data_IF_934375144324
#
_entry.id   IF_934375144324
#
_cell.length_a   1.000
_cell.length_b   1.000
_cell.length_c   1.000
_cell.angle_alpha   90.00
_cell.angle_beta   90.00
_cell.angle_gamma   90.00
#
_symmetry.space_group_name_H-M   'P 1'
#
loop_
_entity.id
_entity.type
_entity.pdbx_description
1 polymer ?
#
# COMPACT_ATOMS: atom_id res chain seq x y z
N UNK A 1 -6.93 -26.43 3.88
CA UNK A 1 -7.93 -25.51 4.83
C UNK A 1 -7.51 -25.33 6.11
N UNK A 2 -8.05 -23.90 6.57
CA UNK A 2 -7.35 -23.19 7.60
C UNK A 2 -9.17 -22.93 8.35
N UNK A 3 -9.10 -23.63 9.41
CA UNK A 3 -10.53 -22.86 10.21
C UNK A 3 -10.00 -21.89 11.78
N UNK A 4 -10.72 -21.12 11.65
CA UNK A 4 -10.48 -20.04 12.76
C UNK A 4 -12.07 -20.22 13.51
N UNK A 5 -12.19 -20.31 15.15
CA UNK A 5 -13.30 -19.85 15.94
C UNK A 5 -12.40 -19.32 16.96
N UNK A 6 -13.85 -18.19 16.84
CA UNK A 6 -13.29 -17.24 18.18
C UNK A 6 -12.43 -16.90 18.73
N UNK A 7 -11.19 -16.64 17.29
CA UNK A 7 -10.13 -15.77 17.89
C UNK A 7 -10.20 -14.28 18.23
N UNK A 8 -9.42 -14.08 19.58
CA UNK A 8 -9.44 -12.95 20.22
C UNK A 8 -7.47 -12.53 20.34
N UNK A 9 -6.99 -11.91 19.83
CA UNK A 9 -5.74 -11.29 19.69
C UNK A 9 -5.54 -9.96 20.03
N UNK A 10 -4.35 -9.46 21.10
CA UNK A 10 -4.07 -8.23 21.32
C UNK A 10 -2.93 -7.83 21.53
N UNK A 11 -2.03 -6.54 20.80
CA UNK A 11 -0.94 -6.83 21.33
C UNK A 11 -0.98 -5.38 22.61
N UNK A 12 -0.39 -5.63 23.91
CA UNK A 12 -0.86 -4.66 24.99
C UNK A 12 -2.42 -4.42 24.65
N UNK A 13 -2.61 -3.32 25.29
CA UNK A 13 -3.81 -2.63 25.33
C UNK A 13 -4.65 -2.68 23.77
N UNK A 14 -3.75 -2.60 22.39
CA UNK A 14 -4.15 -2.87 21.00
C UNK A 14 -5.20 -4.10 20.78
N UNK A 15 -6.21 -4.28 21.02
CA UNK A 15 -7.02 -5.60 20.22
C UNK A 15 -6.66 -5.47 18.77
N UNK A 16 -6.11 -6.59 18.35
CA UNK A 16 -6.00 -7.04 16.99
C UNK A 16 -7.36 -7.94 16.70
N UNK A 17 -7.79 -8.81 16.86
CA UNK A 17 -8.87 -9.89 16.67
C UNK A 17 -9.95 -9.69 18.03
N UNK A 18 -11.42 -9.84 17.74
CA UNK A 18 -11.91 -10.14 19.13
C UNK A 18 -13.17 -10.94 18.14
N UNK A 19 -12.97 -12.22 18.97
CA UNK A 19 -14.36 -13.16 18.65
C UNK A 19 -14.38 -13.15 17.18
N UNK A 20 -12.90 -13.20 16.47
CA UNK A 20 -12.73 -13.22 15.14
C UNK A 20 -13.26 -14.70 14.50
N UNK A 21 -13.73 -15.11 13.45
CA UNK A 21 -13.93 -16.77 12.81
C UNK A 21 -13.75 -16.15 11.86
N UNK A 22 -13.04 -17.55 10.78
CA UNK A 22 -13.18 -17.59 9.35
C UNK A 22 -12.54 -18.76 9.14
N UNK A 23 -13.56 -19.53 8.07
CA UNK A 23 -12.81 -20.46 7.24
C UNK A 23 -12.33 -20.53 5.90
N UNK A 24 -11.21 -21.11 5.91
CA UNK A 24 -10.56 -21.10 4.32
C UNK A 24 -10.03 -22.93 3.71
N UNK A 25 -11.52 -22.75 2.69
CA UNK A 25 -11.08 -24.29 2.30
C UNK A 25 -10.45 -23.92 0.56
N UNK A 26 -9.88 -22.74 0.43
CA UNK A 26 -9.70 -22.40 -1.11
C UNK A 26 -8.02 -23.06 -0.92
N UNK A 27 -7.61 -23.31 -2.25
CA UNK A 27 -6.11 -24.00 -2.13
C UNK A 27 -5.31 -22.77 -2.56
N UNK A 28 -5.86 -21.53 -3.08
CA UNK A 28 -4.75 -19.79 -3.41
C UNK A 28 -6.33 -18.99 -2.71
N UNK A 29 -5.96 -18.18 -1.59
CA UNK A 29 -6.40 -17.04 -1.15
C UNK A 29 -5.74 -15.89 -0.72
N UNK A 30 -6.07 -14.69 -1.10
CA UNK A 30 -5.27 -13.30 -0.59
C UNK A 30 -6.08 -12.76 0.48
N UNK A 31 -4.80 -12.37 1.84
CA UNK A 31 -6.01 -11.47 2.79
C UNK A 31 -6.03 -10.17 2.66
N UNK A 32 -7.13 -9.51 2.28
CA UNK A 32 -7.14 -8.34 1.69
C UNK A 32 -7.72 -7.36 2.74
N UNK A 33 -7.06 -6.46 2.75
CA UNK A 33 -7.86 -5.15 4.37
C UNK A 33 -6.71 -4.51 4.46
N UNK A 34 -6.80 -2.85 4.93
CA UNK A 34 -6.44 -2.45 4.98
C UNK A 34 -4.63 -2.42 6.35
N UNK A 35 -3.82 -1.28 5.79
CA UNK A 35 -2.70 -1.34 6.80
C UNK A 35 -2.79 -1.47 7.99
N UNK A 36 -2.70 -2.22 8.82
CA UNK A 36 -3.10 -2.65 10.43
C UNK A 36 -4.13 -2.97 10.57
N UNK A 37 -5.06 -3.82 9.59
CA UNK A 37 -5.85 -4.44 9.95
C UNK A 37 -5.66 -6.40 10.25
N UNK A 38 -4.52 -6.68 10.77
CA UNK A 38 -3.90 -7.58 11.23
C UNK A 38 -3.60 -8.92 10.16
N UNK A 39 -3.65 -8.27 9.26
CA UNK A 39 -3.28 -9.35 7.71
C UNK A 39 -2.03 -10.18 8.44
N UNK A 40 -0.58 -9.62 8.85
CA UNK A 40 0.75 -10.09 8.86
C UNK A 40 0.46 -10.58 10.56
N UNK A 41 -0.77 -10.00 11.39
CA UNK A 41 -0.31 -10.80 12.88
C UNK A 41 -1.66 -12.23 12.73
N UNK A 42 -2.46 -12.15 11.48
CA UNK A 42 -3.42 -13.13 11.50
C UNK A 42 -2.41 -14.38 10.95
N UNK A 43 -1.27 -14.03 9.90
CA UNK A 43 -0.25 -15.13 9.72
C UNK A 43 0.63 -15.67 10.46
N UNK A 44 0.96 -15.21 11.47
CA UNK A 44 1.91 -14.95 12.25
C UNK A 44 1.28 -15.98 13.59
N UNK A 45 -0.45 -15.71 13.64
CA UNK A 45 -0.71 -16.71 13.92
C UNK A 45 -1.19 -17.99 14.04
N UNK A 46 -1.62 -17.81 12.44
CA UNK A 46 -1.86 -19.33 12.03
C UNK A 46 -0.34 -19.98 11.87
N UNK A 47 0.86 -19.64 11.44
CA UNK A 47 2.26 -20.22 11.66
C UNK A 47 2.51 -20.74 13.21
N UNK A 48 1.87 -19.89 14.30
CA UNK A 48 2.28 -20.66 15.28
C UNK A 48 3.53 -19.53 16.21
N UNK A 49 3.56 -18.29 15.37
CA UNK A 49 4.83 -17.53 16.00
C UNK A 49 4.33 -16.39 17.19
N UNK A 50 2.66 -16.32 17.16
CA UNK A 50 2.16 -15.98 17.96
C UNK A 50 1.09 -16.70 18.99
N UNK A 51 1.51 -16.98 20.19
CA UNK A 51 0.58 -17.90 20.87
C UNK A 51 -0.40 -17.20 22.50
N UNK A 52 -0.53 -16.27 22.37
CA UNK A 52 -1.06 -15.69 23.45
C UNK A 52 -2.46 -15.39 22.99
N UNK A 53 -3.11 -15.91 22.67
CA UNK A 53 -4.53 -15.96 22.14
C UNK A 53 -5.64 -17.03 22.58
N UNK A 54 -7.15 -16.15 22.50
CA UNK A 54 -7.88 -17.03 22.85
C UNK A 54 -9.12 -17.94 21.71
N UNK A 55 -9.86 -18.63 21.50
CA UNK A 55 -9.92 -19.11 20.65
C UNK A 55 -9.39 -20.50 20.29
N UNK A 56 -9.32 -20.99 18.99
CA UNK A 56 -8.66 -22.13 18.17
C UNK A 56 -8.39 -21.71 16.59
N UNK A 57 -7.15 -21.92 16.78
CA UNK A 57 -6.62 -22.03 15.12
C UNK A 57 -6.86 -23.94 14.69
N UNK A 58 -7.52 -24.25 13.55
CA UNK A 58 -7.26 -25.41 13.42
C UNK A 58 -6.31 -25.54 11.65
N UNK A 59 -5.79 -25.65 11.10
CA UNK A 59 -4.42 -25.75 10.14
C UNK A 59 -3.05 -26.61 9.89
N UNK A 60 -2.98 -26.98 8.69
CA UNK A 60 -1.79 -27.42 8.61
C UNK A 60 -0.76 -26.91 9.03
N UNK A 61 0.76 -27.35 9.64
CA UNK A 61 1.88 -26.68 9.69
C UNK A 61 1.88 -26.15 8.36
N UNK A 62 2.28 -24.68 8.42
CA UNK A 62 2.78 -23.74 7.36
C UNK A 62 4.14 -22.76 7.23
N UNK A 63 4.51 -23.03 6.21
CA UNK A 63 6.21 -22.44 6.22
C UNK A 63 5.84 -21.02 5.68
N UNK A 64 6.40 -19.68 6.62
CA UNK A 64 6.19 -18.29 6.18
C UNK A 64 7.25 -17.90 5.39
N UNK A 65 6.79 -17.25 4.85
CA UNK A 65 7.77 -15.71 4.30
C UNK A 65 6.98 -15.34 4.49
N UNK A 66 8.10 -14.15 5.35
CA UNK A 66 7.60 -12.50 5.61
C UNK A 66 7.97 -11.35 4.98
N UNK A 67 7.74 -10.10 5.31
CA UNK A 67 8.12 -8.74 4.93
C UNK A 67 10.19 -8.79 5.19
N UNK A 68 9.98 -9.24 6.45
CA UNK A 68 11.44 -9.22 6.78
C UNK A 68 11.78 -11.07 6.99
N UNK A 69 13.41 -10.83 5.89
CA UNK A 69 14.30 -11.68 5.73
C UNK A 69 14.28 -12.85 6.75
N UNK A 70 14.03 -14.11 7.18
CA UNK A 70 14.60 -14.99 8.07
C UNK A 70 15.78 -15.54 7.96
N UNK A 71 16.45 -15.13 7.41
CA UNK A 71 18.25 -15.71 6.80
C UNK A 71 19.20 -14.98 8.13
N UNK A 72 19.74 -15.93 8.23
CA UNK A 72 20.83 -15.75 9.09
C UNK A 72 22.52 -14.96 8.31
N UNK A 73 22.64 -13.78 8.42
CA UNK A 73 23.46 -13.36 8.11
C UNK A 73 24.73 -14.39 7.81
N UNK A 74 25.51 -14.54 9.02
CA UNK A 74 26.49 -15.16 9.20
C UNK A 74 26.80 -16.92 8.34
N UNK A 75 25.96 -17.02 8.04
CA UNK A 75 25.55 -18.66 7.39
C UNK A 75 25.84 -18.04 5.74
N UNK A 76 25.93 -19.39 4.54
CA UNK A 76 25.65 -19.57 3.32
C UNK A 76 24.63 -19.43 3.46
N UNK A 77 24.37 -19.30 1.54
CA UNK A 77 22.79 -19.41 1.21
C UNK A 77 22.42 -20.60 1.85
N UNK A 78 23.21 -21.93 1.23
CA UNK A 78 22.97 -23.14 0.95
C UNK A 78 22.80 -23.86 2.87
N UNK A 79 23.57 -22.91 3.83
CA UNK A 79 23.26 -23.54 4.91
C UNK A 79 21.98 -22.76 5.51
N UNK A 80 21.97 -22.00 5.01
CA UNK A 80 20.11 -20.95 5.38
C UNK A 80 18.86 -21.81 4.89
N UNK A 81 19.29 -22.37 3.53
CA UNK A 81 18.48 -23.22 2.88
C UNK A 81 18.01 -25.12 3.61
N UNK A 82 19.36 -25.43 4.14
CA UNK A 82 19.55 -26.22 4.94
C UNK A 82 19.04 -26.07 6.26
N UNK A 83 19.33 -25.25 7.58
CA UNK A 83 18.22 -25.21 8.23
C UNK A 83 16.39 -25.01 8.29
N UNK A 84 16.19 -23.77 7.22
CA UNK A 84 14.89 -23.80 6.96
C UNK A 84 13.99 -25.05 6.19
N UNK A 85 14.50 -26.01 5.99
CA UNK A 85 14.04 -27.20 4.92
C UNK A 85 14.10 -28.81 6.13
N UNK A 86 15.09 -27.80 7.24
CA UNK A 86 15.29 -29.23 8.37
C UNK A 86 16.13 -30.65 7.74
N UNK A 87 17.39 -30.34 6.73
CA UNK A 87 17.96 -30.97 6.59
C UNK A 87 19.91 -31.16 6.27
N UNK A 88 20.20 -31.79 6.25
CA UNK A 88 21.92 -31.82 6.10
C UNK A 88 22.25 -31.27 4.59
N UNK A 89 23.70 -30.58 4.89
CA UNK A 89 24.12 -29.26 3.86
C UNK A 89 23.85 -30.09 2.80
N UNK A 90 24.44 -31.52 2.60
CA UNK A 90 24.70 -32.32 1.45
C UNK A 90 23.43 -32.05 0.71
N UNK A 91 22.59 -32.72 1.34
CA UNK A 91 21.30 -33.13 0.88
C UNK A 91 20.39 -31.69 0.49
N UNK A 92 20.63 -30.78 0.91
CA UNK A 92 20.23 -29.51 0.53
C UNK A 92 20.45 -28.89 -0.69
N UNK A 93 21.93 -29.49 -0.99
CA UNK A 93 22.83 -28.96 -2.41
C UNK A 93 22.30 -29.90 -3.12
N UNK A 94 21.81 -31.38 -2.98
CA UNK A 94 20.97 -31.88 -4.15
C UNK A 94 19.35 -31.40 -4.05
N UNK A 95 18.97 -30.70 -3.74
CA UNK A 95 17.24 -30.38 -3.60
C UNK A 95 17.36 -29.31 -4.64
N UNK A 96 18.30 -28.36 -3.79
CA UNK A 96 18.45 -26.66 -4.80
C UNK A 96 18.37 -27.54 -6.45
N UNK A 97 18.89 -28.22 -6.99
CA UNK A 97 18.95 -28.48 -8.20
C UNK A 97 17.04 -28.90 -8.54
N UNK A 98 16.27 -28.88 -7.67
CA UNK A 98 14.81 -28.90 -8.57
C UNK A 98 14.16 -28.23 -8.06
N UNK A 99 14.69 -26.70 -7.70
CA UNK A 99 14.21 -25.96 -6.72
C UNK A 99 13.88 -24.87 -8.78
N UNK A 100 12.48 -24.65 -8.85
CA UNK A 100 12.51 -23.44 -9.85
C UNK A 100 13.12 -22.43 -9.69
N UNK A 101 13.76 -21.78 -8.62
CA UNK A 101 14.28 -20.97 -8.15
C UNK A 101 15.85 -21.40 -8.22
N UNK A 102 16.29 -20.01 -8.67
CA UNK A 102 17.88 -20.27 -8.48
C UNK A 102 18.84 -19.43 -8.57
N UNK A 103 19.85 -19.33 -7.71
CA UNK A 103 20.94 -18.55 -7.35
C UNK A 103 22.41 -18.83 -7.79
N UNK A 104 23.48 -18.40 -8.00
CA UNK A 104 24.28 -18.38 -8.03
C UNK A 104 25.03 -17.90 -6.71
N UNK A 105 26.62 -18.64 -6.18
CA UNK A 105 27.13 -18.62 -5.16
C UNK A 105 26.41 -18.95 -3.71
N UNK A 106 25.79 -20.33 -3.85
CA UNK A 106 24.96 -20.73 -2.64
C UNK A 106 26.23 -20.97 -1.58
N UNK A 107 27.66 -21.32 -1.41
CA UNK A 107 28.32 -20.72 -0.29
C UNK A 107 28.86 -19.37 0.18
N UNK A 108 28.28 -18.48 -0.71
CA UNK A 108 28.43 -17.16 -0.40
C UNK A 108 27.36 -16.61 1.27
N UNK A 109 28.00 -15.84 1.64
CA UNK A 109 27.46 -15.71 2.91
C UNK A 109 26.29 -14.54 2.74
N UNK A 110 24.81 -14.81 3.55
CA UNK A 110 24.04 -13.66 2.82
C UNK A 110 23.99 -12.63 3.51
N UNK A 111 24.94 -12.37 4.36
CA UNK A 111 25.53 -10.91 4.52
C UNK A 111 25.87 -10.10 3.81
N UNK A 112 26.63 -10.49 2.28
CA UNK A 112 27.24 -10.06 0.85
C UNK A 112 26.40 -10.45 -0.05
N UNK A 113 25.56 -10.51 0.23
CA UNK A 113 24.16 -10.54 -0.87
C UNK A 113 22.95 -9.48 -1.05
N UNK A 114 22.88 -9.38 -2.05
CA UNK A 114 21.87 -8.50 -2.43
C UNK A 114 20.46 -8.93 -1.64
N UNK A 115 19.82 -7.68 -1.91
CA UNK A 115 17.92 -8.04 -1.28
C UNK A 115 17.56 -9.08 -2.35
N UNK A 116 17.43 -9.21 -3.48
CA UNK A 116 17.05 -9.79 -4.41
C UNK A 116 17.53 -11.25 -4.47
N UNK A 117 18.83 -11.64 -3.95
CA UNK A 117 19.30 -12.62 -3.80
C UNK A 117 18.60 -13.57 -2.50
N UNK A 118 18.94 -12.68 -1.33
CA UNK A 118 18.47 -12.91 0.29
C UNK A 118 16.99 -13.28 -0.35
N UNK A 119 15.70 -12.79 -0.81
CA UNK A 119 14.65 -13.06 -0.76
C UNK A 119 14.68 -14.43 -1.98
N UNK A 120 15.31 -14.85 -2.78
CA UNK A 120 15.57 -16.08 -3.81
C UNK A 120 15.97 -17.29 -2.95
N UNK A 121 16.47 -16.67 -1.88
CA UNK A 121 17.19 -17.96 -1.16
C UNK A 121 15.97 -18.64 0.08
N UNK A 122 15.52 -17.92 0.18
CA UNK A 122 13.81 -17.69 0.83
C UNK A 122 13.19 -18.45 -0.15
N UNK A 123 13.08 -18.40 -1.35
CA UNK A 123 12.11 -18.87 -2.39
C UNK A 123 12.70 -20.42 -2.72
N UNK A 124 13.84 -20.27 -2.25
CA UNK A 124 14.02 -21.44 -2.95
C UNK A 124 13.78 -22.55 -1.46
N UNK A 125 14.12 -22.22 -0.34
CA UNK A 125 13.74 -23.27 0.74
C UNK A 125 12.20 -23.01 0.71
N UNK A 126 11.52 -22.17 0.58
CA UNK A 126 9.79 -22.56 1.08
C UNK A 126 9.49 -23.44 -0.57
N UNK A 127 10.33 -23.22 -1.32
CA UNK A 127 10.20 -24.18 -2.68
C UNK A 127 9.98 -26.20 -2.16
N UNK A 128 11.25 -25.71 -1.46
CA UNK A 128 11.93 -27.29 -0.96
C UNK A 128 11.30 -28.05 0.16
N UNK A 129 10.65 -27.08 0.91
CA UNK A 129 9.53 -27.00 2.53
C UNK A 129 9.05 -28.57 1.73
N UNK A 130 8.45 -29.60 2.81
CA UNK A 130 7.66 -30.43 2.76
C UNK A 130 6.25 -30.04 3.60
N UNK A 131 6.17 -28.35 4.07
CA UNK A 131 4.85 -28.21 4.52
C UNK A 131 4.05 -28.01 3.23
N UNK A 132 2.65 -28.24 3.54
CA UNK A 132 1.22 -28.51 2.86
C UNK A 132 0.68 -27.00 2.69
N UNK A 133 0.91 -25.94 3.68
CA UNK A 133 0.21 -24.73 4.05
C UNK A 133 1.63 -23.72 3.61
N UNK A 134 1.66 -22.69 2.26
CA UNK A 134 2.55 -21.41 2.54
C UNK A 134 1.69 -20.64 2.74
N UNK A 135 2.35 -19.62 4.03
CA UNK A 135 1.77 -17.85 3.93
C UNK A 135 2.75 -17.36 3.59
N UNK A 136 2.31 -16.36 2.90
CA UNK A 136 3.36 -15.38 2.03
C UNK A 136 2.90 -14.22 2.43
N UNK A 137 3.95 -13.65 3.16
CA UNK A 137 3.50 -11.72 3.70
C UNK A 137 4.51 -10.47 2.87
N UNK A 138 3.73 -10.10 1.59
CA UNK A 138 3.90 -9.17 0.85
C UNK A 138 5.38 -9.47 0.25
N UNK A 139 5.46 -10.87 -0.32
CA UNK A 139 6.99 -11.06 -0.97
C UNK A 139 7.07 -10.60 -2.11
N UNK A 140 5.46 -10.49 -3.18
CA UNK A 140 6.12 -9.92 -4.33
C UNK A 140 7.19 -8.65 -4.37
N UNK A 141 6.57 -7.81 -3.53
CA UNK A 141 7.09 -6.14 -3.70
C UNK A 141 8.50 -6.48 -3.24
N UNK A 142 9.16 -7.20 -2.92
CA UNK A 142 10.65 -7.02 -3.14
C UNK A 142 11.40 -7.98 -4.21
N UNK A 143 10.91 -8.24 -5.22
CA UNK A 143 11.05 -9.19 -6.50
C UNK A 143 10.99 -8.27 -7.63
N UNK A 144 11.99 -8.93 -8.41
CA UNK A 144 11.91 -8.12 -10.21
C UNK A 144 10.72 -9.31 -10.71
N UNK A 145 10.54 -8.12 -11.68
CA UNK A 145 9.25 -9.02 -12.82
C UNK A 145 9.44 -10.62 -13.12
N UNK A 146 10.48 -10.87 -13.12
CA UNK A 146 11.15 -12.02 -14.19
C UNK A 146 10.81 -13.27 -13.02
N UNK A 147 11.51 -12.86 -11.42
CA UNK A 147 11.29 -13.97 -10.33
C UNK A 147 9.83 -13.73 -9.58
N UNK A 148 9.16 -12.90 -10.17
CA UNK A 148 7.86 -12.74 -9.70
C UNK A 148 6.84 -13.21 -10.54
N UNK A 149 7.24 -13.64 -12.13
CA UNK A 149 6.56 -14.37 -12.99
C UNK A 149 6.79 -15.96 -12.24
N UNK A 150 7.97 -16.43 -11.93
CA UNK A 150 8.09 -17.47 -11.66
C UNK A 150 7.86 -17.78 -10.32
N UNK A 151 7.67 -17.07 -9.33
CA UNK A 151 6.75 -17.15 -8.27
C UNK A 151 5.26 -17.65 -8.45
N UNK A 152 4.37 -16.73 -9.63
CA UNK A 152 3.41 -17.23 -10.27
C UNK A 152 3.24 -18.73 -10.35
N UNK A 153 4.23 -18.86 -11.94
CA UNK A 153 3.61 -20.01 -12.22
C UNK A 153 4.03 -21.39 -11.19
N UNK A 154 4.92 -20.92 -10.07
CA UNK A 154 5.25 -21.99 -9.02
C UNK A 154 3.96 -21.91 -7.98
N UNK A 155 3.21 -21.35 -7.95
CA UNK A 155 1.92 -20.97 -7.06
C UNK A 155 1.08 -21.81 -7.87
N UNK A 156 0.73 -21.60 -9.01
CA UNK A 156 0.25 -21.84 -10.02
C UNK A 156 -0.10 -23.65 -10.21
N UNK A 157 0.87 -24.09 -10.26
CA UNK A 157 1.71 -25.66 -10.52
C UNK A 157 1.57 -26.27 -9.26
N UNK A 158 1.83 -25.74 -8.50
CA UNK A 158 2.03 -26.22 -6.95
C UNK A 158 0.83 -27.12 -6.67
N UNK A 159 0.48 -28.09 -5.51
CA UNK A 159 0.08 -28.77 -4.94
C UNK A 159 -0.28 -28.19 -3.45
N UNK A 160 0.61 -27.26 -3.60
CA UNK A 160 0.25 -26.51 -1.89
C UNK A 160 -1.01 -25.70 -1.83
N UNK A 161 -1.07 -25.28 -0.40
CA UNK A 161 -2.37 -23.61 -0.57
C UNK A 161 -1.65 -23.23 -0.17
N UNK A 162 -1.58 -22.06 -0.57
CA UNK A 162 -1.28 -20.37 -0.44
C UNK A 162 -2.27 -19.89 0.30
N UNK A 163 -1.57 -19.03 1.41
CA UNK A 163 -2.69 -17.90 1.88
C UNK A 163 -1.55 -16.58 1.88
N UNK A 164 -2.28 -15.38 1.10
CA UNK A 164 -1.20 -14.77 0.32
C UNK A 164 -1.50 -13.31 1.01
N UNK A 165 -0.77 -12.30 1.61
CA UNK A 165 -1.15 -10.76 1.94
C UNK A 165 0.28 -9.79 0.07
N UNK A 166 -0.65 -9.22 -0.75
CA UNK A 166 0.00 -8.94 -1.27
C UNK A 166 -0.59 -7.17 -1.69
N UNK A 167 0.21 -6.02 -1.84
CA UNK A 167 -0.55 -4.71 -2.32
C UNK A 167 -0.21 -4.50 -4.11
N UNK A 168 0.37 -6.30 -4.46
CA UNK A 168 0.58 -5.83 -5.98
C UNK A 168 -0.49 -6.64 -6.74
N UNK A 169 -1.10 -5.31 -7.31
CA UNK A 169 -2.50 -5.63 -7.77
C UNK A 169 -2.26 -6.45 -9.18
N UNK A 170 -1.37 -6.60 -10.02
CA UNK A 170 -1.42 -7.38 -11.26
C UNK A 170 -0.68 -8.65 -10.86
N UNK A 171 -0.09 -8.84 -9.62
CA UNK A 171 0.21 -10.30 -8.91
C UNK A 171 -1.37 -11.07 -8.46
N UNK A 172 -2.20 -10.05 -7.68
CA UNK A 172 -3.52 -10.58 -7.66
C UNK A 172 -3.82 -11.02 -8.80
N UNK A 173 -4.38 -10.05 -9.79
CA UNK A 173 -5.39 -10.72 -11.21
C UNK A 173 -4.83 -11.72 -11.60
N UNK A 174 -3.49 -12.07 -11.43
CA UNK A 174 -2.88 -13.11 -12.05
C UNK A 174 -3.48 -14.55 -11.70
N UNK A 175 -4.11 -14.40 -10.52
CA UNK A 175 -4.32 -15.85 -9.67
C UNK A 175 -6.13 -16.10 -9.69
N UNK A 176 -6.76 -16.69 -10.39
CA UNK A 176 -8.29 -17.30 -9.51
C UNK A 176 -7.80 -17.72 -8.29
N UNK A 177 -8.20 -16.63 -7.11
CA UNK A 177 -7.93 -16.54 -6.13
C UNK A 177 -8.93 -16.17 -4.86
N UNK A 178 -9.35 -16.86 -3.59
CA UNK A 178 -10.80 -16.17 -2.98
C UNK A 178 -9.84 -15.23 -2.35
N UNK A 179 -10.21 -14.02 -2.35
CA UNK A 179 -10.09 -12.79 -1.94
C UNK A 179 -11.13 -13.02 -0.10
N UNK A 180 -10.42 -12.71 1.18
CA UNK A 180 -10.80 -12.56 2.13
C UNK A 180 -10.54 -10.88 2.41
N UNK A 181 -11.77 -10.30 2.91
CA UNK A 181 -11.38 -8.95 3.38
C UNK A 181 -11.45 -9.10 4.92
N UNK A 182 -10.23 -8.54 5.23
CA UNK A 182 -9.85 -8.12 7.26
C UNK A 182 -10.86 -7.32 7.32
N UNK A 183 -11.37 -6.93 8.48
CA UNK A 183 -11.95 -5.60 9.06
C UNK A 183 -12.89 -5.14 8.77
N UNK A 184 -13.80 -6.13 8.27
CA UNK A 184 -15.51 -5.74 7.84
C UNK A 184 -16.09 -7.04 9.58
N UNK A 185 -16.53 -6.35 10.05
CA UNK A 185 -18.06 -6.54 10.40
C UNK A 185 -18.69 -5.22 9.47
N UNK A 186 -20.41 -6.38 8.28
CA UNK A 186 -20.80 -6.10 7.62
C UNK A 186 -20.98 -4.36 6.47
N UNK A 187 -20.32 -4.52 5.54
CA UNK A 187 -20.89 -3.30 4.69
C UNK A 187 -21.34 -4.40 3.38
N UNK A 188 -22.21 -4.13 3.25
CA UNK A 188 -22.93 -5.03 1.47
C UNK A 188 -22.53 -4.48 0.48
N UNK A 189 -22.19 -4.66 -0.34
CA UNK A 189 -21.00 -4.18 -1.83
C UNK A 189 -22.51 -3.40 -2.31
N UNK A 190 -22.05 -1.94 -1.91
CA UNK A 190 -23.62 -1.25 -2.92
C UNK A 190 -23.41 -1.23 -4.13
N UNK A 191 -24.37 -1.53 -4.94
CA UNK A 191 -24.44 -1.43 -6.53
C UNK A 191 -24.18 -0.46 -6.99
N UNK A 192 -23.31 -1.47 -8.66
CA UNK A 192 -22.57 -0.70 -9.52
C UNK A 192 -23.11 0.88 -9.47
N UNK A 193 -22.67 1.84 -9.65
CA UNK A 193 -22.74 3.44 -9.77
C UNK A 193 -22.42 3.66 -10.93
N UNK A 194 -23.50 4.01 -12.67
CA UNK A 194 -22.98 4.72 -13.51
C UNK A 194 -22.82 6.18 -13.56
N UNK A 195 -22.18 6.51 -13.94
CA UNK A 195 -22.17 8.09 -13.70
C UNK A 195 -22.92 8.92 -13.95
N UNK A 196 -24.01 9.61 -13.16
CA UNK A 196 -24.52 10.35 -13.45
C UNK A 196 -24.08 11.64 -13.45
N UNK A 197 -24.55 12.20 -15.23
CA UNK A 197 -24.30 13.51 -15.37
C UNK A 197 -24.81 14.55 -14.54
N UNK A 198 -25.50 14.80 -13.40
CA UNK A 198 -26.28 15.59 -12.90
C UNK A 198 -25.28 16.16 -11.16
N UNK A 199 -24.17 16.64 -11.30
CA UNK A 199 -24.04 16.93 -9.97
C UNK A 199 -23.80 18.84 -9.70
N UNK A 200 -24.80 18.93 -9.15
CA UNK A 200 -25.26 20.07 -8.70
C UNK A 200 -25.67 19.67 -7.22
N UNK A 201 -24.50 19.73 -6.15
CA UNK A 201 -24.42 19.69 -4.63
C UNK A 201 -22.84 19.94 -4.42
N UNK A 202 -23.09 20.86 -3.27
CA UNK A 202 -22.22 21.30 -2.48
C UNK A 202 -21.85 20.03 -1.75
N UNK A 203 -21.31 19.32 -2.20
CA UNK A 203 -21.24 18.18 -1.54
C UNK A 203 -19.52 17.46 -1.45
N UNK A 204 -18.98 17.26 -0.09
CA UNK A 204 -17.24 16.62 -0.36
C UNK A 204 -17.65 15.05 -0.25
N UNK A 205 -17.41 14.47 -1.08
CA UNK A 205 -17.35 13.18 -1.68
C UNK A 205 -16.83 12.61 -1.18
N UNK A 206 -16.20 11.55 -0.26
CA UNK A 206 -15.52 10.80 -0.12
C UNK A 206 -15.57 9.17 -1.13
N UNK A 207 -13.84 9.54 -1.60
CA UNK A 207 -13.75 8.30 -2.58
C UNK A 207 -12.85 7.20 -1.60
N UNK A 208 -13.42 6.08 -1.66
CA UNK A 208 -12.53 4.92 -1.29
C UNK A 208 -12.42 4.11 -2.88
N UNK A 209 -10.41 4.28 -2.86
CA UNK A 209 -9.86 3.77 -3.89
C UNK A 209 -8.29 3.02 -3.63
N UNK A 210 -8.65 1.94 -4.19
CA UNK A 210 -7.24 0.88 -3.50
C UNK A 210 -6.11 1.21 -4.98
N UNK A 211 -6.95 1.18 -6.07
CA UNK A 211 -6.81 1.85 -7.16
C UNK A 211 -6.38 2.76 -7.99
N UNK A 212 -5.87 4.01 -8.02
CA UNK A 212 -5.60 5.40 -8.67
C UNK A 212 -6.34 5.49 -9.68
N UNK A 213 -5.90 4.41 -10.31
CA UNK A 213 -6.53 4.22 -11.80
C UNK A 213 -7.87 4.34 -12.49
N UNK A 214 -8.46 3.63 -11.37
CA UNK A 214 -10.23 4.04 -11.29
C UNK A 214 -10.32 5.31 -11.03
N UNK A 215 -9.66 6.24 -10.72
CA UNK A 215 -9.98 7.74 -10.56
C UNK A 215 -10.22 8.63 -11.71
N UNK A 216 -9.35 7.74 -13.01
CA UNK A 216 -8.81 8.25 -14.20
C UNK A 216 -10.75 8.29 -14.78
N UNK A 217 -11.52 7.17 -14.62
CA UNK A 217 -13.00 6.31 -14.95
C UNK A 217 -13.83 8.09 -14.44
N UNK A 218 -13.83 8.50 -13.40
CA UNK A 218 -14.15 9.88 -12.51
C UNK A 218 -14.31 10.95 -12.84
N UNK A 219 -13.00 11.11 -13.35
CA UNK A 219 -12.42 12.48 -14.54
C UNK A 219 -13.02 12.93 -15.96
N UNK A 220 -13.75 11.22 -16.56
CA UNK A 220 -13.48 11.42 -17.92
C UNK A 220 -14.95 12.34 -18.15
N UNK A 221 -14.79 13.08 -18.98
CA UNK A 221 -15.49 14.00 -19.21
C UNK A 221 -15.48 15.95 -18.94
N UNK A 222 -14.12 15.78 -17.82
CA UNK A 222 -13.51 16.64 -17.49
C UNK A 222 -12.55 17.19 -17.89
N UNK A 223 -12.38 18.46 -18.63
CA UNK A 223 -11.31 18.94 -19.15
C UNK A 223 -10.03 19.39 -18.50
N UNK A 224 -10.59 20.32 -17.01
CA UNK A 224 -10.12 20.91 -16.35
C UNK A 224 -10.21 20.89 -15.10
N UNK A 225 -9.39 20.60 -13.99
CA UNK A 225 -9.78 19.94 -12.71
C UNK A 225 -8.22 20.45 -12.32
N UNK A 226 -8.57 20.18 -10.73
CA UNK A 226 -7.22 20.23 -9.52
C UNK A 226 -6.76 18.84 -8.94
N UNK A 227 -5.66 18.69 -8.66
CA UNK A 227 -5.44 17.31 -8.65
C UNK A 227 -4.30 17.15 -7.29
N UNK A 228 -4.34 16.34 -6.58
CA UNK A 228 -3.18 16.02 -5.39
C UNK A 228 -3.40 14.45 -6.04
N UNK A 229 -2.26 14.17 -6.12
CA UNK A 229 -1.63 12.54 -6.55
C UNK A 229 -1.19 12.10 -5.48
N UNK A 230 -1.75 10.39 -5.36
CA UNK A 230 -1.22 9.78 -4.27
C UNK A 230 0.67 10.20 -3.94
N UNK A 231 1.54 9.84 -5.14
CA UNK A 231 2.38 10.23 -4.66
C UNK A 231 3.05 11.82 -5.57
N UNK A 232 2.55 12.78 -4.95
CA UNK A 232 2.77 14.43 -4.59
C UNK A 232 4.69 14.48 -5.46
N UNK A 233 5.70 13.76 -5.41
CA UNK A 233 6.70 14.02 -6.37
C UNK A 233 6.48 13.92 -7.82
N UNK A 234 5.58 13.40 -8.12
CA UNK A 234 4.87 12.93 -9.63
C UNK A 234 4.41 14.27 -10.21
N UNK A 235 3.92 15.41 -9.19
CA UNK A 235 3.57 16.54 -9.35
C UNK A 235 4.35 18.00 -9.48
N UNK A 236 5.52 17.49 -9.19
CA UNK A 236 7.16 18.49 -8.64
C UNK A 236 8.14 18.16 -10.16
N UNK A 237 8.38 19.82 -10.18
CA UNK A 237 9.98 19.49 -10.98
C UNK A 237 11.16 19.73 -9.97
N UNK A 238 11.57 18.51 -9.36
CA UNK A 238 12.27 18.08 -8.09
C UNK A 238 13.72 19.17 -8.16
N UNK A 239 14.06 19.50 -9.31
CA UNK A 239 15.39 19.59 -9.45
C UNK A 239 15.59 20.97 -9.32
N UNK A 240 14.05 21.77 -9.63
CA UNK A 240 13.83 23.08 -9.64
C UNK A 240 13.57 23.74 -8.49
N UNK A 241 13.46 25.01 -8.14
CA UNK A 241 13.39 25.71 -7.00
C UNK A 241 11.65 25.94 -6.91
N UNK A 242 11.51 25.82 -5.32
CA UNK A 242 10.08 26.12 -4.97
C UNK A 242 8.91 26.93 -5.52
N UNK A 243 9.68 28.25 -5.74
CA UNK A 243 9.05 28.92 -6.93
C UNK A 243 8.11 28.54 -7.68
N UNK A 244 8.84 27.98 -8.41
CA UNK A 244 8.33 27.27 -10.11
C UNK A 244 7.56 26.42 -9.86
N UNK A 245 7.61 25.56 -8.80
CA UNK A 245 6.55 24.68 -9.05
C UNK A 245 4.83 25.10 -7.97
N UNK A 246 5.42 26.02 -7.16
CA UNK A 246 4.32 26.50 -6.70
C UNK A 246 3.27 27.88 -7.83
N UNK A 247 3.98 28.14 -8.69
CA UNK A 247 3.50 28.90 -9.84
C UNK A 247 3.65 28.15 -11.45
N UNK A 248 3.68 26.88 -10.90
CA UNK A 248 3.79 26.18 -12.48
C UNK A 248 3.20 26.54 -13.72
N UNK A 249 1.79 26.64 -13.05
CA UNK A 249 0.78 26.51 -14.20
C UNK A 249 0.47 28.21 -14.61
N UNK A 250 1.14 29.49 -13.82
CA UNK A 250 0.98 30.78 -14.53
C UNK A 250 2.60 30.97 -15.19
N UNK A 251 3.39 29.83 -15.22
CA UNK A 251 4.85 30.24 -15.55
C UNK A 251 4.62 29.40 -17.22
N UNK A 252 3.92 28.52 -17.17
CA UNK A 252 3.19 27.65 -18.69
C UNK A 252 2.73 28.34 -19.38
N UNK A 253 1.87 29.25 -18.61
CA UNK A 253 0.87 30.72 -19.78
C UNK A 253 1.45 31.74 -19.51
N UNK A 254 3.76 31.81 -19.42
CA UNK A 254 3.79 32.84 -19.60
C UNK A 254 3.58 34.15 -18.67
N UNK A 255 3.07 33.64 -18.07
CA UNK A 255 2.36 35.42 -17.00
C UNK A 255 4.00 36.31 -16.59
N UNK A 256 3.59 37.06 -16.82
CA UNK A 256 4.75 37.84 -16.48
C UNK A 256 4.39 38.61 -15.01
N UNK A 257 5.02 38.62 -13.87
CA UNK A 257 5.39 38.79 -12.49
C UNK A 257 6.17 38.37 -12.01
N UNK A 258 6.45 39.28 -10.37
CA UNK A 258 7.82 38.50 -9.44
C UNK A 258 7.23 37.30 -8.76
N UNK A 259 7.53 36.29 -9.49
CA UNK A 259 6.94 34.51 -8.77
C UNK A 259 7.36 34.44 -7.28
N UNK A 260 8.91 35.19 -6.91
CA UNK A 260 9.77 35.01 -5.95
C UNK A 260 9.45 35.81 -4.87
N UNK A 261 8.94 36.48 -4.90
CA UNK A 261 7.93 37.45 -4.58
C UNK A 261 6.88 37.09 -3.96
N UNK A 262 5.84 36.49 -5.04
CA UNK A 262 4.55 35.83 -4.59
C UNK A 262 4.65 34.67 -4.41
N UNK A 263 5.76 33.52 -3.99
CA UNK A 263 5.87 32.45 -3.35
C UNK A 263 6.36 32.80 -2.19
N UNK A 264 6.85 33.76 -1.36
CA UNK A 264 7.08 33.82 0.07
C UNK A 264 5.91 34.44 0.48
N UNK A 265 4.65 34.92 -0.05
CA UNK A 265 3.26 35.80 0.58
C UNK A 265 2.51 34.09 0.50
N UNK A 266 2.70 33.16 -0.68
CA UNK A 266 2.00 32.18 -0.66
C UNK A 266 2.63 31.19 0.42
N UNK A 267 4.11 30.73 0.76
CA UNK A 267 4.55 30.38 2.12
C UNK A 267 4.35 30.24 3.41
N UNK A 268 4.47 32.17 3.43
CA UNK A 268 3.45 32.68 4.70
C UNK A 268 1.94 32.70 4.85
N UNK A 269 1.19 32.57 3.92
CA UNK A 269 0.14 31.96 3.86
C UNK A 269 -0.27 31.09 4.28
N UNK A 270 0.28 29.97 3.93
CA UNK A 270 -0.03 28.64 4.34
C UNK A 270 1.21 27.75 4.97
N UNK A 271 1.85 29.08 5.94
CA UNK A 271 2.57 28.55 6.73
C UNK A 271 3.71 27.29 6.82
N UNK A 272 4.20 27.51 5.62
CA UNK A 272 5.24 26.29 4.88
C UNK A 272 6.16 26.78 5.32
N UNK A 273 7.16 25.49 5.37
CA UNK A 273 8.62 25.75 6.63
C UNK A 273 9.99 25.85 5.32
N UNK A 274 9.78 26.18 4.17
CA UNK A 274 10.76 26.44 3.29
C UNK A 274 10.71 27.77 2.80
N UNK A 275 12.05 28.21 1.54
CA UNK A 275 12.02 29.56 1.28
C UNK A 275 11.43 28.90 -0.26
N UNK A 276 11.22 30.12 -1.04
CA UNK A 276 10.89 30.12 -2.30
C UNK A 276 12.28 29.89 -3.60
N UNK A 277 13.16 29.94 -3.18
CA UNK A 277 14.55 30.03 -3.61
C UNK A 277 14.81 28.09 -3.59
N UNK A 278 14.68 27.48 -2.39
CA UNK A 278 14.66 26.27 -1.80
C UNK A 278 14.48 25.24 -3.04
N UNK A 279 15.56 24.36 -3.13
CA UNK A 279 15.78 23.63 -4.20
C UNK A 279 14.58 21.94 -3.94
N UNK A 280 13.42 21.59 -4.41
CA UNK A 280 12.53 21.16 -4.28
C UNK A 280 12.28 19.67 -3.50
N UNK A 281 13.63 19.57 -4.67
CA UNK A 281 14.27 17.39 -3.97
C UNK A 281 14.50 17.58 -2.27
N UNK A 282 15.21 19.18 -1.63
CA UNK A 282 15.64 19.26 -0.69
C UNK A 282 14.66 19.04 0.97
N UNK A 283 13.00 19.88 0.48
CA UNK A 283 11.93 19.75 1.21
C UNK A 283 12.03 18.40 1.59
N UNK A 284 11.25 18.11 2.80
CA UNK A 284 10.87 17.32 3.75
C UNK A 284 9.35 16.67 2.91
N UNK A 285 9.08 15.26 2.82
CA UNK A 285 7.87 15.01 2.53
C UNK A 285 6.23 15.89 2.81
N UNK A 286 6.79 16.04 4.26
CA UNK A 286 5.50 17.22 4.50
C UNK A 286 5.08 18.21 3.74
N UNK A 287 6.58 18.76 3.68
CA UNK A 287 6.73 20.47 3.00
C UNK A 287 6.35 20.17 1.08
N UNK A 288 6.31 18.73 0.82
CA UNK A 288 6.44 18.78 -0.51
C UNK A 288 4.83 18.53 -0.71
N UNK A 289 3.95 18.18 -0.19
CA UNK A 289 2.79 17.44 0.23
C UNK A 289 2.09 18.81 0.18
N UNK A 290 2.02 19.55 1.66
CA UNK A 290 1.46 20.72 1.90
C UNK A 290 1.96 21.72 -0.14
N UNK A 291 2.68 21.95 -0.29
CA UNK A 291 3.11 22.57 -1.44
C UNK A 291 2.19 22.29 -2.55
N UNK A 292 1.88 20.80 -2.70
CA UNK A 292 0.99 20.44 -4.23
C UNK A 292 -0.33 20.77 -3.49
N UNK A 293 -0.77 20.19 -2.54
CA UNK A 293 -2.22 20.64 -2.14
C UNK A 293 -2.40 22.36 -2.02
N UNK A 294 -1.94 22.68 -1.06
CA UNK A 294 -2.41 24.27 -1.33
C UNK A 294 -2.36 25.38 -3.07
N UNK A 295 -1.00 24.37 -3.62
CA UNK A 295 -0.87 24.96 -5.29
C UNK A 295 -2.43 24.51 -5.93
N UNK A 296 -2.60 23.15 -5.85
CA UNK A 296 -3.87 22.91 -6.61
C UNK A 296 -5.06 23.46 -5.76
N UNK A 297 -5.73 24.14 -4.77
CA UNK A 297 -6.13 23.94 -4.16
C UNK A 297 -6.62 25.88 -4.55
N UNK A 298 -5.60 26.52 -4.92
CA UNK A 298 -5.45 27.79 -5.48
C UNK A 298 -6.08 28.01 -6.82
N UNK A 299 -5.96 26.84 -7.41
CA UNK A 299 -6.85 27.15 -9.22
C UNK A 299 -8.38 27.10 -8.49
N UNK A 300 -8.63 28.27 -9.65
CA UNK A 300 -10.34 28.11 -9.49
C UNK A 300 -10.96 27.38 -10.42
N UNK A 301 -11.14 25.86 -10.49
CA UNK A 301 -11.23 24.95 -11.38
C UNK A 301 -12.80 24.57 -10.38
N UNK A 302 -13.31 23.74 -11.20
CA UNK A 302 -14.99 23.20 -11.11
C UNK A 302 -15.04 21.98 -10.22
N UNK A 303 -13.32 21.12 -10.07
CA UNK A 303 -13.71 19.97 -9.54
C UNK A 303 -11.79 19.84 -9.17
N UNK A 304 -12.09 19.79 -8.07
CA UNK A 304 -10.82 19.19 -6.85
C UNK A 304 -11.26 17.79 -6.79
N UNK A 305 -10.07 17.20 -6.79
CA UNK A 305 -9.38 15.69 -6.62
C UNK A 305 -8.36 15.68 -5.76
N UNK A 306 -8.47 15.02 -3.92
CA UNK A 306 -7.58 15.28 -3.32
C UNK A 306 -7.17 14.38 -2.54
N UNK A 307 -6.28 13.28 -3.41
CA UNK A 307 -6.22 12.24 -3.02
C UNK A 307 -4.85 12.41 -1.59
N UNK A 308 -5.36 11.75 -0.66
CA UNK A 308 -4.46 11.52 0.69
C UNK A 308 -3.89 12.94 1.36
N UNK A 309 -4.70 13.70 1.14
CA UNK A 309 -4.11 15.05 0.86
C UNK A 309 -3.53 15.11 2.67
N UNK A 310 -4.35 14.26 3.87
CA UNK A 310 -3.46 14.86 5.01
C UNK A 310 -2.17 14.08 5.52
N UNK A 311 -1.69 13.12 4.17
CA UNK A 311 -0.64 12.27 4.92
C UNK A 311 0.83 13.17 4.45
N UNK A 312 1.52 13.29 5.95
CA UNK A 312 2.34 13.81 6.32
C UNK A 312 2.42 15.31 7.04
N UNK A 313 1.14 15.73 6.98
CA UNK A 313 0.40 16.72 7.06
C UNK A 313 0.86 16.73 8.91
N UNK A 314 1.33 18.02 9.28
CA UNK A 314 0.97 18.35 10.85
C UNK A 314 -0.02 18.84 11.19
N UNK A 315 -0.52 18.87 12.62
CA UNK A 315 -1.85 19.10 13.14
C UNK A 315 -2.32 20.54 12.44
N UNK A 316 -1.62 21.66 12.53
CA UNK A 316 -1.96 22.92 12.13
C UNK A 316 -1.66 22.62 10.41
N UNK A 317 -1.24 22.13 10.01
CA UNK A 317 -1.17 22.26 8.48
C UNK A 317 -3.16 21.35 8.16
N UNK A 318 -3.22 20.28 9.13
CA UNK A 318 -4.64 19.33 8.70
C UNK A 318 -5.70 20.24 8.87
N UNK A 319 -5.57 21.14 9.80
CA UNK A 319 -6.86 22.13 10.35
C UNK A 319 -6.86 23.47 8.65
N UNK A 320 -5.98 23.79 8.53
CA UNK A 320 -6.10 24.95 7.54
C UNK A 320 -5.82 23.59 6.42
N UNK A 321 -6.04 22.85 5.80
CA UNK A 321 -6.22 22.28 4.67
C UNK A 321 -7.81 22.59 4.98
N UNK A 322 -8.61 21.40 6.02
CA UNK A 322 -9.84 21.46 5.82
C UNK A 322 -10.69 22.48 5.78
N UNK A 323 -10.01 23.75 6.78
CA UNK A 323 -10.52 25.17 6.69
C UNK A 323 -10.91 25.29 4.95
N UNK A 324 -9.89 25.26 4.25
CA UNK A 324 -9.38 25.98 2.53
C UNK A 324 -10.16 24.80 1.61
N UNK A 325 -10.84 23.57 2.39
CA UNK A 325 -11.19 22.86 1.22
C UNK A 325 -13.11 23.24 1.67
N UNK A 326 -13.40 23.17 3.27
CA UNK A 326 -14.43 23.92 3.15
C UNK A 326 -15.61 25.00 2.58
N UNK A 327 -14.27 26.12 2.61
CA UNK A 327 -14.12 27.19 1.40
C UNK A 327 -14.83 27.02 0.46
N UNK A 328 -13.68 26.35 -0.52
CA UNK A 328 -14.06 25.81 -2.05
C UNK A 328 -15.42 24.96 -2.23
N UNK A 329 -15.99 24.27 -1.25
CA UNK A 329 -17.06 23.46 -1.43
C UNK A 329 -18.53 24.75 -1.15
N UNK A 330 -18.03 25.68 -0.30
CA UNK A 330 -18.74 26.70 0.10
C UNK A 330 -19.05 27.61 -1.11
N UNK A 331 -18.04 27.65 -2.26
CA UNK A 331 -18.19 28.43 -3.38
C UNK A 331 -18.57 27.69 -4.20
N UNK A 332 -19.49 26.47 -4.29
CA UNK A 332 -19.97 25.60 -4.96
C UNK A 332 -19.28 24.54 -6.21
N UNK A 333 -17.92 24.48 -5.35
CA UNK A 333 -17.08 23.74 -6.12
C UNK A 333 -17.50 22.03 -6.10
N UNK A 334 -17.45 21.28 -6.95
CA UNK A 334 -17.49 19.80 -6.53
C UNK A 334 -15.80 19.32 -6.04
N UNK A 335 -15.92 18.76 -4.91
CA UNK A 335 -14.46 17.43 -4.23
C UNK A 335 -14.74 16.40 -3.82
N UNK A 336 -13.88 15.54 -4.53
CA UNK A 336 -13.70 14.29 -4.05
C UNK A 336 -12.43 14.52 -3.10
N UNK A 337 -12.18 13.76 -2.30
CA UNK A 337 -11.40 13.28 -1.29
C UNK A 337 -11.14 11.72 -1.28
N UNK A 338 -9.90 11.47 -1.55
CA UNK A 338 -9.82 9.97 -2.27
C UNK A 338 -8.71 9.66 -1.00
N UNK A 339 -8.94 8.16 -0.75
CA UNK A 339 -8.16 7.82 0.46
C UNK A 339 -7.99 5.88 -0.25
N UNK A 340 -6.88 5.42 0.05
CA UNK A 340 -6.83 4.29 0.18
C UNK A 340 -7.16 3.34 1.52
N UNK A 341 -7.42 4.58 2.32
CA UNK A 341 -7.97 4.15 3.72
C UNK A 341 -9.29 4.49 3.87
N UNK A 342 -10.46 3.52 4.45
CA UNK A 342 -11.59 3.65 4.57
C UNK A 342 -11.54 4.89 5.91
N UNK A 343 -11.11 4.41 6.82
CA UNK A 343 -11.56 5.40 8.07
C UNK A 343 -10.26 6.33 7.86
N UNK A 344 -9.68 6.55 7.00
CA UNK A 344 -8.99 8.27 6.84
C UNK A 344 -10.46 9.20 6.39
N UNK A 345 -11.22 8.29 5.49
CA UNK A 345 -12.34 9.27 4.94
C UNK A 345 -13.70 9.21 6.00
N UNK A 346 -13.98 8.52 6.86
CA UNK A 346 -14.84 8.81 7.94
C UNK A 346 -14.27 9.69 8.90
N UNK A 347 -12.65 9.94 9.41
CA UNK A 347 -12.15 10.91 10.15
C UNK A 347 -12.25 12.33 9.68
N UNK A 348 -12.50 12.30 7.76
CA UNK A 348 -12.52 13.87 6.92
C UNK A 348 -14.01 14.48 6.99
N UNK A 349 -13.61 15.57 6.28
CA UNK A 349 -14.75 16.61 6.09
C UNK A 349 -15.67 15.95 5.12
N UNK A 350 -16.01 14.75 5.20
CA UNK A 350 -17.11 14.18 3.85
C UNK A 350 -18.61 14.22 4.33
N UNK A 351 -19.21 14.34 3.30
CA UNK A 351 -20.69 14.10 3.55
C UNK A 351 -21.01 13.03 3.45
N UNK A 352 -20.43 11.89 1.86
CA UNK A 352 -20.74 10.75 1.91
C UNK A 352 -19.28 10.05 1.23
N UNK A 353 -19.83 8.81 1.67
CA UNK A 353 -17.86 8.04 1.18
C UNK A 353 -18.82 6.84 -0.22
N UNK A 354 -18.10 7.10 -1.29
CA UNK A 354 -18.19 6.10 -2.08
C UNK A 354 -17.08 4.89 -2.28
N UNK A 355 -17.48 3.87 -2.69
CA UNK A 355 -16.41 2.70 -2.50
C UNK A 355 -16.72 2.58 -4.03
N UNK A 356 -15.55 2.45 -5.03
CA UNK A 356 -14.86 2.55 -6.58
C UNK A 356 -13.93 1.26 -6.39
#
# INVERSE_FOLDING_TARGET
MIKINNLSFAYGEKIIFDNFSLEINDRLAFLMGKNGAGKTTLLKLIHGDLKDYTGEIVSNEAYMLSQSFMLFDELSAIENISAAINVSKKEALSLVKTSPFNISGLERKVKDMTTIERQTVELIAMSLSDKKLILLDEVSAALDAKTTDKLSRYIKSSEKSFLMVSHDEDFIQSFDAKEILLGKQNIEPEQNIEPRQNAHSSKIIGIYLKDETKLKMLIKGFTRFAYVPKDVRSALLMDEEAYKNIFIYDILKNKKRDFTKDAEDFIAKYKLKFKASDITKTLSGGNLQKLVFFRELERDEKLYILYNYKKGMDFEAKALAQESILKRRDEGKTIYIGSDDYEDLKEDIVDEIKVI
#
